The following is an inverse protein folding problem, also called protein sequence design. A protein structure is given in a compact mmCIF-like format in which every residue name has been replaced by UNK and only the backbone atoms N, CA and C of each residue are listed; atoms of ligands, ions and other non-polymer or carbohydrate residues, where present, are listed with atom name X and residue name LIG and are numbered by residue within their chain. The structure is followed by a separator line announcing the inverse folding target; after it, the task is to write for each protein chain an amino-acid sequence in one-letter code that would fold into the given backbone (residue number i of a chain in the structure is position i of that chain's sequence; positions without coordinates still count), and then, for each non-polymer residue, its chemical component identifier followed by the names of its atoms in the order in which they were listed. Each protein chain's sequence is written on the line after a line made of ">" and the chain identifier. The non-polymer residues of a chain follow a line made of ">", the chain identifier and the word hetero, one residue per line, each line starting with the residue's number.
data_IF_439941443607
#
_entry.id   IF_439941443607
#
_cell.length_a   1.000
_cell.length_b   1.000
_cell.length_c   1.000
_cell.angle_alpha   90.00
_cell.angle_beta   90.00
_cell.angle_gamma   90.00
#
_symmetry.space_group_name_H-M   'P 1'
#
loop_
_entity.id
_entity.type
_entity.pdbx_description
1 polymer ?
#
# COMPACT_ATOMS: atom_id res chain seq x y z
N UNK A 1 12.65 -15.52 -1.94
CA UNK A 1 11.33 -15.07 -2.60
C UNK A 1 11.87 -13.71 -3.31
N UNK A 2 11.65 -12.98 -4.23
CA UNK A 2 11.65 -11.70 -3.90
C UNK A 2 9.94 -10.87 -3.06
N UNK A 3 10.86 -9.76 -2.49
CA UNK A 3 9.71 -9.58 -1.86
C UNK A 3 8.25 -8.45 -3.00
N UNK A 4 7.41 -9.09 -2.71
CA UNK A 4 5.64 -8.14 -2.92
C UNK A 4 6.16 -6.55 -3.02
N UNK A 5 6.62 -6.03 -4.60
CA UNK A 5 6.21 -4.56 -4.37
C UNK A 5 4.89 -3.91 -3.99
N UNK A 6 4.73 -2.92 -3.11
CA UNK A 6 3.30 -2.72 -3.16
C UNK A 6 3.32 -0.87 -2.89
N UNK A 7 2.07 -0.24 -3.72
CA UNK A 7 2.48 0.96 -4.05
C UNK A 7 1.54 1.68 -2.96
N UNK A 8 2.09 2.64 -2.15
CA UNK A 8 0.59 3.46 -1.25
C UNK A 8 1.07 4.72 -2.13
N UNK A 9 -0.23 5.06 -2.19
CA UNK A 9 -0.17 6.72 -2.81
C UNK A 9 -0.60 7.78 -1.73
N UNK A 10 -0.01 8.20 -1.52
CA UNK A 10 -0.11 9.33 -0.67
C UNK A 10 -1.07 10.43 -1.05
N UNK A 11 -2.40 11.32 -0.90
CA UNK A 11 -2.87 12.58 -1.39
C UNK A 11 -3.48 12.97 -0.33
N UNK A 12 -3.76 14.58 -0.12
CA UNK A 12 -4.06 15.61 0.39
C UNK A 12 -4.53 16.57 0.42
N UNK A 13 -5.67 16.88 0.82
CA UNK A 13 -6.39 18.81 0.38
C UNK A 13 -5.27 19.80 0.59
N UNK A 14 -4.44 19.76 1.77
CA UNK A 14 -3.67 20.72 2.43
C UNK A 14 -2.46 19.98 2.48
N UNK A 15 -1.29 20.66 2.83
CA UNK A 15 0.37 20.40 3.56
C UNK A 15 -0.09 19.11 4.93
N UNK A 16 -0.60 19.62 5.48
CA UNK A 16 -0.90 19.52 7.17
C UNK A 16 -1.05 17.76 6.75
N UNK A 17 -2.53 17.26 5.61
CA UNK A 17 -2.53 15.95 5.39
C UNK A 17 -1.65 15.18 4.68
N UNK A 18 -1.26 15.90 3.57
CA UNK A 18 0.34 15.09 3.50
C UNK A 18 0.98 14.36 4.61
N UNK A 19 2.07 14.87 4.98
CA UNK A 19 2.62 14.99 6.68
C UNK A 19 1.93 14.48 7.20
N UNK A 20 0.50 14.26 7.73
CA UNK A 20 -0.02 13.43 8.12
C UNK A 20 -0.16 11.57 7.87
N UNK A 21 -0.66 11.96 6.53
CA UNK A 21 -0.72 10.30 5.52
C UNK A 21 1.14 9.73 5.31
N UNK A 22 1.88 10.76 5.22
CA UNK A 22 3.24 10.36 4.95
C UNK A 22 3.32 9.52 6.26
N UNK A 23 3.49 10.28 7.50
CA UNK A 23 4.14 9.63 8.78
C UNK A 23 3.41 8.19 8.88
N UNK A 24 2.03 7.95 8.69
CA UNK A 24 1.25 6.63 8.80
C UNK A 24 1.96 5.91 7.89
N UNK A 25 2.43 6.19 6.74
CA UNK A 25 2.94 5.30 5.31
C UNK A 25 4.37 4.70 6.41
N UNK A 26 5.00 6.08 6.31
CA UNK A 26 6.24 5.20 7.02
C UNK A 26 6.11 4.56 8.20
N UNK A 27 5.14 4.39 9.06
CA UNK A 27 5.00 3.85 10.25
C UNK A 27 4.79 2.21 9.70
N UNK A 28 3.77 2.10 8.27
CA UNK A 28 3.29 0.95 7.82
C UNK A 28 4.54 0.54 7.43
N UNK A 29 5.18 1.26 6.52
CA UNK A 29 6.74 0.51 6.03
C UNK A 29 7.41 -0.47 6.87
N UNK A 30 7.69 0.21 8.14
CA UNK A 30 8.33 -0.21 8.94
C UNK A 30 8.34 -1.60 9.39
N UNK A 31 6.94 -1.65 9.80
CA UNK A 31 6.38 -2.88 9.87
C UNK A 31 6.29 -4.15 9.19
N UNK A 32 6.03 -3.49 8.24
CA UNK A 32 6.00 -4.47 6.64
C UNK A 32 7.04 -4.87 5.69
N UNK A 33 8.05 -4.37 6.79
CA UNK A 33 9.66 -4.36 5.55
C UNK A 33 9.93 -5.92 5.30
N UNK A 34 9.88 -6.34 6.41
CA UNK A 34 9.91 -7.79 6.64
C UNK A 34 9.53 -8.80 5.29
N UNK A 35 7.80 -8.52 5.01
CA UNK A 35 7.44 -9.15 4.46
C UNK A 35 7.25 -8.54 2.95
N UNK A 36 6.96 -7.36 2.03
CA UNK A 36 7.08 -6.56 1.74
C UNK A 36 7.90 -5.23 0.99
N UNK A 37 7.66 -5.06 -0.04
CA UNK A 37 9.27 -3.54 -0.29
C UNK A 37 7.48 -2.14 -0.67
N UNK A 38 8.00 -1.59 -0.28
CA UNK A 38 6.57 -0.56 0.35
C UNK A 38 7.28 1.00 -0.68
N UNK A 39 6.93 1.12 -1.92
CA UNK A 39 6.61 1.70 -2.25
C UNK A 39 6.01 3.15 -2.28
N UNK A 40 6.41 4.47 -1.46
CA UNK A 40 5.24 5.64 -0.86
C UNK A 40 5.68 6.62 -2.08
N UNK A 41 4.34 6.50 -2.74
CA UNK A 41 3.92 7.92 -4.02
C UNK A 41 3.24 9.26 -3.20
N UNK A 42 3.88 10.30 -3.76
CA UNK A 42 3.25 11.63 -3.04
C UNK A 42 2.35 11.60 -4.66
N UNK A 43 1.17 12.50 -4.76
CA UNK A 43 0.66 13.44 -5.30
C UNK A 43 -0.15 14.52 -5.14
N UNK A 44 -0.39 15.64 -5.43
CA UNK A 44 -1.44 16.71 -5.34
C UNK A 44 -2.44 16.27 -5.69
N UNK A 45 -3.07 17.17 -4.99
CA UNK A 45 -5.04 16.28 -4.97
C UNK A 45 -5.54 16.82 -6.41
N UNK A 46 -5.65 15.49 -7.15
CA UNK A 46 -6.30 15.62 -8.19
C UNK A 46 -7.85 15.00 -8.15
N UNK A 47 -8.58 14.40 -6.59
CA UNK A 47 -9.32 14.04 -6.73
C UNK A 47 -10.07 14.24 -5.39
N UNK A 48 -9.75 15.52 -5.02
CA UNK A 48 -10.82 16.47 -3.58
C UNK A 48 -10.87 15.58 -2.09
N UNK A 49 -9.58 14.32 -2.19
CA UNK A 49 -9.96 13.49 -0.76
C UNK A 49 -8.30 13.64 -0.53
N UNK A 50 -8.44 13.25 1.05
CA UNK A 50 -7.08 13.28 1.39
C UNK A 50 -7.27 11.67 2.70
N UNK A 51 -5.80 11.33 2.16
CA UNK A 51 -6.04 9.85 2.31
C UNK A 51 -4.46 8.71 1.74
N UNK A 52 -4.63 7.86 2.19
CA UNK A 52 -3.51 6.54 1.23
C UNK A 52 -3.88 6.01 0.63
N UNK A 53 -3.79 5.78 -0.83
CA UNK A 53 -4.47 4.50 -1.40
C UNK A 53 -3.70 3.52 -1.80
N UNK A 54 -4.04 1.87 -1.89
CA UNK A 54 -3.38 1.20 -2.10
C UNK A 54 -3.35 0.53 -3.08
N UNK A 55 -2.32 0.10 -4.13
CA UNK A 55 -2.70 -0.62 -5.53
C UNK A 55 -3.77 0.25 -6.01
N UNK A 56 -3.71 1.33 -5.90
CA UNK A 56 -5.13 2.22 -7.03
C UNK A 56 -6.70 1.81 -6.14
N UNK A 57 -6.62 0.23 -5.61
CA UNK A 57 -8.28 0.10 -5.03
C UNK A 57 -8.83 0.81 -3.88
N UNK A 58 -8.18 1.34 -2.78
CA UNK A 58 -9.38 1.53 -1.35
C UNK A 58 -8.10 2.80 -0.87
N UNK A 59 -9.34 3.87 -0.95
CA UNK A 59 -8.55 5.28 -0.12
C UNK A 59 -9.11 4.71 1.86
N UNK A 60 -8.08 5.06 2.28
CA UNK A 60 -7.53 4.79 3.81
C UNK A 60 -7.86 6.05 4.16
N UNK A 61 -8.28 6.99 4.70
CA UNK A 61 -8.82 8.23 5.72
C UNK A 61 -7.53 8.25 7.00
N UNK A 62 -6.64 9.62 6.79
CA UNK A 62 -5.23 9.03 7.88
C UNK A 62 -6.19 10.34 9.18
N UNK A 63 -7.37 10.10 9.43
CA UNK A 63 -8.07 10.99 10.44
C UNK A 63 -7.76 10.36 12.07
N UNK A 64 -7.45 8.89 12.25
CA UNK A 64 -6.86 8.44 13.40
C UNK A 64 -5.70 7.38 12.76
N UNK A 65 -4.86 8.09 14.00
CA UNK A 65 -3.25 7.57 13.20
C UNK A 65 -3.95 5.55 13.63
N UNK A 66 -4.15 5.15 14.58
CA UNK A 66 -4.14 3.70 14.72
C UNK A 66 -5.30 2.84 14.09
N UNK A 67 -6.03 3.57 14.00
CA UNK A 67 -7.02 2.81 13.29
C UNK A 67 -6.63 2.37 11.13
N UNK A 68 -5.93 3.64 11.03
CA UNK A 68 -5.40 3.90 9.90
C UNK A 68 -4.54 3.06 9.68
N UNK A 69 -3.42 2.87 10.25
CA UNK A 69 -2.50 1.66 10.68
C UNK A 69 -2.70 0.59 9.78
N UNK A 70 -3.92 -0.12 11.46
CA UNK A 70 -4.82 -1.47 11.36
C UNK A 70 -5.19 -1.54 9.82
N UNK A 71 -6.26 -0.77 9.38
CA UNK A 71 -6.45 -0.90 8.23
C UNK A 71 -5.67 -0.98 6.73
N UNK A 72 -4.36 -0.53 7.17
CA UNK A 72 -3.63 -0.72 5.51
C UNK A 72 -2.89 -1.85 5.95
N UNK A 73 -2.42 -2.06 7.29
CA UNK A 73 -1.45 -3.67 7.25
C UNK A 73 -2.89 -5.00 6.63
N UNK A 74 -4.16 -4.88 6.77
CA UNK A 74 -4.80 -6.09 6.58
C UNK A 74 -5.39 -5.80 5.23
N UNK A 75 -5.19 -4.83 4.06
CA UNK A 75 -4.97 -4.46 2.90
C UNK A 75 -3.94 -5.01 2.13
N UNK A 76 -2.91 -4.43 2.61
CA UNK A 76 -1.23 -5.08 2.59
C UNK A 76 -1.33 -6.12 2.49
N UNK A 77 -1.48 -7.08 3.34
CA UNK A 77 -1.50 -8.46 3.83
C UNK A 77 -2.82 -9.37 2.70
N UNK A 78 -3.78 -8.59 2.79
CA UNK A 78 -4.67 -9.34 1.42
C UNK A 78 -3.95 -8.97 0.25
N UNK A 79 -3.07 -7.96 -0.29
CA UNK A 79 -2.73 -7.97 -1.77
C UNK A 79 -1.44 -9.09 -1.45
N UNK A 80 -0.81 -8.84 -0.81
CA UNK A 80 0.73 -10.17 -0.48
C UNK A 80 -0.25 -11.19 -0.73
N UNK A 81 -1.33 -11.92 0.27
CA UNK A 81 -2.11 -13.15 -0.33
C UNK A 81 -2.40 -12.89 -2.09
N UNK A 82 -2.77 -11.95 -1.93
CA UNK A 82 -3.56 -11.95 -4.23
C UNK A 82 -2.50 -12.65 -4.80
N UNK A 83 -0.98 -12.08 -4.10
CA UNK A 83 0.41 -11.99 -5.21
C UNK A 83 1.02 -13.35 -5.38
N UNK A 84 1.10 -13.61 -4.16
CA UNK A 84 1.34 -15.38 -3.75
C UNK A 84 0.70 -16.36 -4.38
N UNK A 85 -0.44 -15.85 -4.66
CA UNK A 85 -1.55 -16.91 -5.47
C UNK A 85 -1.50 -16.96 -6.91
N UNK A 86 -0.98 -15.81 -7.51
CA UNK A 86 -1.11 -15.67 -9.32
C UNK A 86 0.76 -16.67 -9.44
N UNK A 87 2.02 -15.98 -8.69
CA UNK A 87 3.07 -16.70 -8.77
C UNK A 87 3.19 -18.32 -9.23
N UNK A 88 2.07 -19.16 -8.87
CA UNK A 88 2.22 -20.17 -9.07
C UNK A 88 1.72 -20.47 -10.33
N UNK A 89 0.83 -19.90 -11.10
CA UNK A 89 0.43 -20.26 -12.33
C UNK A 89 1.18 -20.12 -13.41
N UNK A 90 1.89 -18.85 -13.80
CA UNK A 90 3.16 -18.08 -14.44
C UNK A 90 4.26 -19.22 -14.65
N UNK A 91 4.78 -20.43 -13.12
CA UNK A 91 5.86 -21.04 -13.58
C UNK A 91 5.52 -22.08 -13.57
N UNK A 92 4.06 -22.44 -13.51
CA UNK A 92 4.10 -23.92 -14.61
C UNK A 92 3.62 -24.06 -16.22
N UNK A 93 3.16 -22.80 -16.27
CA UNK A 93 2.72 -22.34 -17.67
C UNK A 93 4.10 -22.37 -18.43
N UNK A 94 5.04 -21.90 -18.04
CA UNK A 94 6.56 -22.18 -18.64
C UNK A 94 7.22 -23.10 -19.25
N UNK A 95 6.57 -24.04 -19.02
CA UNK A 95 7.66 -25.69 -19.12
C UNK A 95 7.08 -26.36 -20.61
N UNK A 96 6.19 -25.53 -21.12
CA UNK A 96 6.00 -26.69 -22.58
C UNK A 96 5.98 -24.60 -23.73
N UNK A 97 7.63 -25.53 -24.15
CA UNK A 97 7.70 -24.92 -25.70
C UNK A 97 8.73 -25.12 -25.73
#
# INVERSE_FOLDING_TARGET
>A
MPKPAIKLIVTGLKPDDIVKCSMIANKVRRYVAKYADIHILLTPNSTGFSGIIIEDENIIHCEDEAESIEKILEDIARVISRKKFIEPEIAAGKIIK
#
